data_IF_444854508435
#
_entry.id   IF_444854508435
#
_cell.length_a   1.000
_cell.length_b   1.000
_cell.length_c   1.000
_cell.angle_alpha   90.00
_cell.angle_beta   90.00
_cell.angle_gamma   90.00
#
_symmetry.space_group_name_H-M   'P 1'
#
loop_
_entity.id
_entity.type
_entity.pdbx_description
1 polymer ?
#
# COMPACT_ATOMS: atom_id res chain seq x y z
N UNK A 1 3.06 0.27 -6.65
CA UNK A 1 2.02 0.78 -5.70
C UNK A 1 0.69 1.14 -6.70
N UNK A 2 -0.31 0.76 -6.41
CA UNK A 2 -1.63 0.58 -7.30
C UNK A 2 -2.40 1.25 -8.05
N UNK A 3 -2.69 0.84 -9.45
CA UNK A 3 -3.15 1.96 -10.16
C UNK A 3 -4.74 1.60 -9.78
N UNK A 4 -5.21 2.47 -9.30
CA UNK A 4 -6.70 2.34 -8.99
C UNK A 4 -7.21 3.09 -10.70
N UNK A 5 -7.27 2.06 -11.42
CA UNK A 5 -7.85 2.20 -12.88
C UNK A 5 -9.41 2.61 -12.32
N UNK A 6 -9.82 3.98 -12.46
CA UNK A 6 -11.07 4.94 -12.23
C UNK A 6 -12.47 4.53 -12.45
N UNK A 7 -12.41 2.71 -13.00
CA UNK A 7 -13.75 2.20 -13.33
C UNK A 7 -13.44 0.63 -13.08
N UNK A 8 -12.21 0.10 -12.25
CA UNK A 8 -12.09 -1.34 -12.81
C UNK A 8 -11.74 -1.97 -10.89
N UNK A 9 -12.53 -3.60 -11.33
CA UNK A 9 -12.91 -4.15 -9.87
C UNK A 9 -11.44 -3.70 -8.84
N UNK A 10 -11.76 -3.82 -7.68
CA UNK A 10 -10.89 -3.79 -6.66
C UNK A 10 -10.49 -5.10 -6.64
N UNK A 11 -8.97 -5.44 -5.40
CA UNK A 11 -8.86 -5.86 -5.43
C UNK A 11 -9.54 -7.33 -4.92
N UNK A 12 -10.13 -7.14 -3.45
CA UNK A 12 -11.42 -8.19 -3.11
C UNK A 12 -11.99 -8.63 -4.05
N UNK A 13 -12.64 -7.45 -4.73
CA UNK A 13 -13.61 -8.39 -5.88
C UNK A 13 -13.39 -9.42 -6.81
N UNK A 14 -11.58 -9.05 -6.97
CA UNK A 14 -10.65 -9.89 -8.35
C UNK A 14 -10.69 -11.39 -7.65
N UNK A 15 -10.57 -11.35 -5.71
CA UNK A 15 -9.83 -12.22 -5.24
C UNK A 15 -11.66 -12.89 -5.06
N UNK A 16 -12.32 -12.82 -5.02
CA UNK A 16 -13.57 -13.52 -4.79
C UNK A 16 -13.87 -13.85 -6.58
N UNK A 17 -14.12 -12.95 -7.55
CA UNK A 17 -14.07 -13.17 -8.71
C UNK A 17 -13.56 -14.84 -8.80
N UNK A 18 -12.07 -14.39 -8.81
CA UNK A 18 -11.25 -15.79 -9.36
C UNK A 18 -11.73 -16.99 -8.43
N UNK A 19 -12.00 -16.92 -7.20
CA UNK A 19 -12.30 -17.92 -5.93
C UNK A 19 -13.66 -18.52 -6.52
N UNK A 20 -14.55 -18.04 -7.08
CA UNK A 20 -15.71 -18.43 -7.30
C UNK A 20 -15.16 -19.19 -8.58
N UNK A 21 -15.15 -18.51 -9.56
CA UNK A 21 -14.67 -18.70 -10.99
C UNK A 21 -13.92 -20.26 -11.28
N UNK A 22 -12.69 -20.15 -9.91
CA UNK A 22 -11.87 -21.37 -9.21
C UNK A 22 -12.86 -23.04 -8.97
N UNK A 23 -14.02 -22.53 -7.92
CA UNK A 23 -14.48 -23.39 -7.34
C UNK A 23 -15.97 -23.82 -8.60
N UNK A 24 -16.14 -23.36 -9.49
CA UNK A 24 -16.95 -23.22 -10.99
C UNK A 24 -16.56 -24.50 -11.57
N UNK A 25 -15.12 -24.17 -11.66
CA UNK A 25 -14.59 -25.60 -12.92
C UNK A 25 -13.86 -26.25 -11.74
N UNK A 26 -13.28 -26.37 -10.38
CA UNK A 26 -13.34 -27.65 -9.49
C UNK A 26 -14.51 -28.47 -9.68
N UNK A 27 -15.23 -27.97 -9.18
CA UNK A 27 -16.95 -28.89 -9.65
C UNK A 27 -17.13 -29.16 -10.66
N UNK A 28 -16.56 -29.43 -11.79
CA UNK A 28 -16.87 -29.48 -13.05
C UNK A 28 -17.74 -29.13 -13.78
N UNK A 29 -18.67 -28.08 -13.32
CA UNK A 29 -19.55 -27.46 -13.85
C UNK A 29 -19.31 -26.44 -15.31
N UNK A 30 -20.17 -26.35 -16.00
CA UNK A 30 -19.59 -25.72 -17.34
C UNK A 30 -19.43 -24.62 -17.12
N UNK A 31 -18.43 -23.78 -17.50
CA UNK A 31 -18.05 -22.10 -17.22
C UNK A 31 -19.52 -21.56 -17.54
N UNK A 32 -20.23 -21.61 -18.96
CA UNK A 32 -20.81 -20.51 -18.74
C UNK A 32 -22.45 -20.95 -18.14
N UNK A 33 -22.72 -21.65 -17.76
CA UNK A 33 -23.40 -21.76 -16.62
C UNK A 33 -23.50 -21.34 -15.09
N UNK A 34 -21.92 -21.75 -14.81
CA UNK A 34 -21.36 -21.30 -13.63
C UNK A 34 -21.63 -19.03 -13.85
N UNK A 35 -20.66 -19.07 -15.07
CA UNK A 35 -20.79 -17.48 -14.74
C UNK A 35 -21.99 -16.68 -14.80
N UNK A 36 -22.89 -17.60 -15.48
CA UNK A 36 -24.56 -17.03 -15.30
C UNK A 36 -25.15 -16.86 -14.16
N UNK A 37 -24.74 -17.70 -13.37
CA UNK A 37 -25.31 -18.26 -12.13
C UNK A 37 -24.54 -16.95 -10.91
N UNK A 38 -23.14 -16.32 -11.23
CA UNK A 38 -22.66 -15.60 -10.64
C UNK A 38 -22.98 -14.40 -10.83
N UNK A 39 -23.27 -14.16 -12.30
CA UNK A 39 -23.90 -12.40 -12.74
C UNK A 39 -24.97 -12.68 -12.01
N UNK A 40 -25.76 -13.47 -11.43
CA UNK A 40 -27.02 -13.41 -11.22
C UNK A 40 -27.16 -13.23 -9.84
N UNK A 41 -26.41 -13.49 -9.36
CA UNK A 41 -25.98 -13.41 -7.27
C UNK A 41 -25.41 -12.33 -7.18
N UNK A 42 -24.61 -11.66 -8.12
CA UNK A 42 -24.47 -10.29 -7.69
C UNK A 42 -24.63 -9.04 -8.51
N UNK A 43 -26.21 -9.30 -8.69
CA UNK A 43 -27.18 -8.12 -9.72
C UNK A 43 -27.37 -6.91 -9.07
N UNK A 44 -26.76 -6.88 -7.81
CA UNK A 44 -27.05 -5.72 -6.79
C UNK A 44 -26.15 -4.60 -6.82
N UNK A 45 -24.69 -4.96 -6.89
CA UNK A 45 -23.63 -4.81 -6.90
C UNK A 45 -22.96 -3.38 -7.89
N UNK A 46 -22.47 -2.86 -6.95
CA UNK A 46 -21.63 -1.63 -8.20
C UNK A 46 -21.05 -1.89 -9.26
N UNK A 47 -20.97 -3.69 -9.52
CA UNK A 47 -19.97 -3.89 -10.89
C UNK A 47 -20.65 -5.23 -11.33
N UNK A 48 -22.18 -5.34 -10.96
CA UNK A 48 -23.14 -6.26 -11.86
C UNK A 48 -22.90 -6.59 -13.32
N UNK A 49 -22.70 -4.98 -13.86
CA UNK A 49 -22.80 -5.46 -15.41
C UNK A 49 -21.45 -5.43 -15.91
N UNK A 50 -20.44 -5.48 -14.98
CA UNK A 50 -18.79 -6.31 -15.56
C UNK A 50 -19.00 -7.57 -15.30
N UNK A 51 -19.43 -8.33 -14.44
CA UNK A 51 -19.64 -9.77 -14.24
C UNK A 51 -21.12 -10.19 -15.70
N UNK A 52 -21.93 -9.30 -15.84
CA UNK A 52 -23.28 -9.43 -16.47
C UNK A 52 -21.81 -9.55 -17.98
N UNK A 53 -21.49 -8.64 -18.13
CA UNK A 53 -20.76 -8.48 -19.28
C UNK A 53 -19.46 -10.06 -19.72
N UNK A 54 -19.24 -9.74 -19.12
CA UNK A 54 -17.93 -10.98 -19.01
C UNK A 54 -19.00 -12.65 -18.77
N UNK A 55 -19.90 -12.55 -18.65
CA UNK A 55 -21.09 -14.04 -18.31
C UNK A 55 -21.55 -13.96 -19.78
N UNK A 56 -21.82 -13.46 -20.15
CA UNK A 56 -22.53 -12.93 -21.99
C UNK A 56 -21.35 -13.64 -22.72
N UNK A 57 -20.04 -12.87 -22.34
CA UNK A 57 -18.70 -13.40 -23.83
C UNK A 57 -18.69 -15.14 -23.26
N UNK A 58 -18.69 -15.02 -22.21
CA UNK A 58 -18.25 -16.60 -21.91
C UNK A 58 -19.52 -17.41 -22.46
N UNK A 59 -20.63 -17.03 -22.61
CA UNK A 59 -22.09 -17.67 -23.17
C UNK A 59 -21.72 -17.32 -24.94
N UNK A 60 -20.94 -16.79 -25.20
CA UNK A 60 -21.42 -16.22 -27.42
C UNK A 60 -19.55 -17.33 -27.49
N UNK A 61 -18.39 -17.21 -26.75
CA UNK A 61 -17.24 -17.50 -27.43
C UNK A 61 -17.15 -18.85 -26.98
N UNK A 62 -17.47 -19.29 -25.52
CA UNK A 62 -17.13 -20.33 -24.84
C UNK A 62 -15.91 -20.28 -24.19
N UNK A 63 -15.00 -18.96 -23.86
CA UNK A 63 -13.60 -18.46 -23.46
C UNK A 63 -14.24 -17.63 -22.49
N UNK A 64 -13.46 -17.47 -21.15
CA UNK A 64 -13.34 -16.28 -20.30
C UNK A 64 -12.05 -14.98 -21.00
N UNK A 65 -11.37 -15.82 -21.40
CA UNK A 65 -10.12 -15.04 -22.06
C UNK A 65 -10.77 -14.10 -23.19
N UNK A 66 -11.26 -14.78 -24.30
CA UNK A 66 -11.96 -13.75 -25.34
C UNK A 66 -13.38 -12.63 -24.80
N UNK A 67 -13.46 -13.02 -23.34
CA UNK A 67 -15.11 -12.21 -22.98
C UNK A 67 -14.75 -11.10 -22.01
N UNK A 68 -13.11 -11.38 -21.87
CA UNK A 68 -12.90 -9.96 -20.89
C UNK A 68 -11.29 -9.11 -21.20
N UNK A 69 -10.87 -10.32 -22.63
CA UNK A 69 -9.20 -8.99 -23.62
C UNK A 69 -9.95 -7.80 -23.56
N UNK A 70 -11.06 -7.27 -24.11
CA UNK A 70 -10.84 -6.37 -24.80
C UNK A 70 -11.90 -4.82 -23.60
N UNK A 71 -11.90 -5.40 -22.46
CA UNK A 71 -12.67 -4.58 -21.55
C UNK A 71 -11.53 -3.87 -20.43
N UNK A 72 -11.41 -3.09 -20.34
CA UNK A 72 -9.97 -2.36 -19.79
C UNK A 72 -10.29 -2.18 -18.39
N UNK A 73 -11.31 -2.42 -17.60
CA UNK A 73 -12.15 -2.78 -16.18
C UNK A 73 -11.27 -3.79 -15.76
N UNK A 74 -10.77 -4.79 -16.50
CA UNK A 74 -10.11 -6.13 -16.16
C UNK A 74 -8.56 -5.83 -16.09
N UNK A 75 -7.72 -6.27 -15.02
CA UNK A 75 -6.18 -6.11 -14.92
C UNK A 75 -5.56 -6.73 -15.93
N UNK A 76 -5.04 -6.52 -16.76
CA UNK A 76 -4.15 -6.71 -18.12
C UNK A 76 -3.25 -8.36 -17.38
N UNK A 77 -2.95 -7.76 -16.11
CA UNK A 77 -2.46 -9.37 -15.51
C UNK A 77 -3.60 -10.68 -15.68
N UNK A 78 -4.82 -10.05 -14.90
CA UNK A 78 -5.52 -10.97 -14.71
C UNK A 78 -5.84 -11.40 -16.40
N UNK A 79 -6.02 -10.98 -17.22
CA UNK A 79 -6.95 -11.61 -18.30
C UNK A 79 -5.53 -12.49 -19.14
N UNK A 80 -4.25 -11.76 -19.53
CA UNK A 80 -3.25 -12.72 -19.88
C UNK A 80 -2.77 -14.25 -19.00
N UNK A 81 -3.13 -14.23 -17.60
CA UNK A 81 -3.03 -15.41 -17.02
C UNK A 81 -4.42 -16.30 -17.30
N UNK A 82 -5.51 -15.82 -17.73
CA UNK A 82 -6.37 -16.51 -17.99
C UNK A 82 -6.35 -16.95 -19.22
N UNK A 83 -6.11 -16.42 -20.35
CA UNK A 83 -6.01 -16.81 -21.55
C UNK A 83 -5.00 -17.92 -21.48
N UNK A 84 -3.46 -18.00 -20.86
CA UNK A 84 -2.52 -19.08 -20.09
C UNK A 84 -3.46 -20.39 -19.69
N UNK A 85 -3.94 -20.28 -19.07
CA UNK A 85 -4.73 -20.88 -17.96
C UNK A 85 -5.28 -21.93 -18.86
N UNK A 86 -6.48 -21.09 -19.66
CA UNK A 86 -7.37 -21.83 -20.83
C UNK A 86 -6.57 -22.51 -22.13
N UNK A 87 -5.58 -21.97 -22.66
CA UNK A 87 -5.09 -22.81 -23.12
C UNK A 87 -3.78 -23.84 -22.96
N UNK A 88 -3.52 -23.89 -21.62
CA UNK A 88 -3.06 -25.00 -20.97
C UNK A 88 -3.93 -26.11 -20.28
N UNK A 89 -5.30 -25.83 -20.40
CA UNK A 89 -5.93 -26.70 -20.04
C UNK A 89 -6.05 -26.55 -18.08
N UNK A 90 -5.49 -25.37 -17.47
CA UNK A 90 -5.11 -25.15 -15.85
C UNK A 90 -5.63 -24.25 -15.52
N UNK A 91 -6.61 -23.84 -15.57
CA UNK A 91 -7.88 -22.36 -15.59
C UNK A 91 -8.37 -22.28 -14.22
N UNK A 92 -8.72 -23.54 -13.60
CA UNK A 92 -8.79 -24.11 -11.81
C UNK A 92 -7.59 -23.11 -11.47
N UNK A 93 -6.59 -24.22 -11.73
CA UNK A 93 -5.30 -23.67 -10.66
C UNK A 93 -4.54 -22.85 -11.02
N UNK A 94 -5.11 -21.69 -12.40
CA UNK A 94 -4.75 -20.23 -12.33
C UNK A 94 -5.68 -19.36 -11.45
N UNK A 95 -6.64 -19.62 -11.56
CA UNK A 95 -7.60 -18.87 -11.18
C UNK A 95 -7.48 -19.14 -9.23
N UNK A 96 -7.40 -19.75 -8.86
CA UNK A 96 -7.21 -20.64 -7.56
C UNK A 96 -5.85 -19.88 -6.97
N UNK A 97 -4.74 -19.59 -7.96
CA UNK A 97 -3.64 -19.00 -7.73
C UNK A 97 -3.79 -17.30 -7.95
N UNK A 98 -4.53 -16.46 -8.76
CA UNK A 98 -5.11 -15.49 -9.12
C UNK A 98 -5.74 -15.04 -7.53
N UNK A 99 -6.92 -16.19 -7.72
CA UNK A 99 -6.87 -15.34 -6.23
C UNK A 99 -6.48 -15.30 -4.90
N UNK A 100 -5.48 -16.67 -4.51
CA UNK A 100 -4.65 -15.38 -3.36
C UNK A 100 -3.69 -14.77 -3.90
N UNK A 101 -3.31 -14.75 -5.33
CA UNK A 101 -2.54 -13.34 -5.40
C UNK A 101 -3.41 -12.05 -5.22
N UNK A 102 -4.71 -11.66 -5.21
CA UNK A 102 -5.77 -10.98 -5.45
C UNK A 102 -6.01 -10.88 -3.37
N UNK A 103 -6.31 -11.82 -3.22
CA UNK A 103 -5.99 -11.93 -1.32
C UNK A 103 -5.37 -10.83 -0.39
N UNK A 104 -4.06 -11.31 -0.72
CA UNK A 104 -2.91 -11.11 -0.76
C UNK A 104 -2.42 -9.37 -0.94
N UNK A 105 -2.90 -8.78 -2.35
CA UNK A 105 -2.85 -7.48 -2.71
C UNK A 105 -4.16 -6.32 -1.83
N UNK A 106 -5.06 -7.53 -1.68
CA UNK A 106 -6.33 -6.36 -0.92
C UNK A 106 -5.52 -6.34 0.31
N UNK A 107 -4.97 -7.45 0.95
CA UNK A 107 -4.86 -7.66 2.90
C UNK A 107 -3.48 -6.53 2.90
N UNK A 108 -2.67 -6.11 1.87
CA UNK A 108 -1.24 -5.09 1.73
C UNK A 108 -2.18 -3.84 1.75
N UNK A 109 -2.86 -3.76 0.65
CA UNK A 109 -3.93 -2.19 0.54
C UNK A 109 -4.67 -1.96 1.88
N UNK A 110 -5.32 -2.91 2.65
CA UNK A 110 -6.29 -2.35 3.71
C UNK A 110 -5.27 -2.12 4.49
N UNK A 111 -4.14 -2.75 4.59
CA UNK A 111 -2.98 -2.21 6.40
C UNK A 111 -2.33 -0.78 6.00
N UNK A 112 -2.30 -0.80 4.55
CA UNK A 112 -1.38 0.36 4.37
C UNK A 112 -2.39 1.32 4.88
N UNK A 113 -4.22 1.27 4.65
CA UNK A 113 -5.26 2.12 4.72
C UNK A 113 -5.46 2.89 5.82
N UNK A 114 -5.59 1.40 6.49
CA UNK A 114 -5.65 1.80 7.55
C UNK A 114 -4.76 2.62 8.67
N UNK A 115 -3.50 2.08 8.25
CA UNK A 115 -2.21 2.41 8.83
C UNK A 115 -1.96 4.30 8.42
N UNK A 116 -2.51 4.77 7.42
CA UNK A 116 -2.63 6.22 7.03
C UNK A 116 -3.97 6.74 7.92
N UNK A 117 -5.24 6.10 7.79
CA UNK A 117 -6.09 7.18 8.51
C UNK A 117 -6.23 7.33 9.46
N UNK A 118 -5.83 6.87 10.68
CA UNK A 118 -5.34 6.94 11.94
C UNK A 118 -4.25 8.09 12.43
N UNK A 119 -3.27 8.54 11.95
CA UNK A 119 -2.26 9.40 11.77
C UNK A 119 -3.00 10.82 11.62
N UNK A 120 -3.48 10.39 10.10
CA UNK A 120 -4.58 11.63 9.29
C UNK A 120 -5.30 11.98 10.44
N UNK A 121 -6.33 11.46 10.94
CA UNK A 121 -7.80 12.07 11.87
C UNK A 121 -7.22 12.75 12.91
N UNK A 122 -5.71 12.01 13.62
CA UNK A 122 -5.27 12.63 14.81
C UNK A 122 -4.48 13.93 14.46
N UNK A 123 -3.92 13.92 13.38
CA UNK A 123 -3.27 15.48 12.40
C UNK A 123 -4.11 15.97 12.46
N UNK A 124 -5.67 16.23 12.17
CA UNK A 124 -6.41 17.21 11.83
C UNK A 124 -7.22 17.16 12.90
N UNK A 125 -7.32 16.68 13.88
CA UNK A 125 -8.00 16.81 15.50
C UNK A 125 -6.67 18.08 16.19
N UNK A 126 -5.34 17.51 16.20
CA UNK A 126 -4.06 18.27 16.38
C UNK A 126 -4.09 19.31 15.79
N UNK A 127 -4.55 20.14 14.62
CA UNK A 127 -4.20 21.36 13.78
C UNK A 127 -5.73 21.97 14.58
N UNK A 128 -7.09 21.82 14.43
CA UNK A 128 -8.52 22.07 15.24
C UNK A 128 -7.85 22.59 16.68
N UNK A 129 -7.01 21.48 17.53
CA UNK A 129 -6.95 22.22 18.61
C UNK A 129 -5.97 23.11 18.52
N UNK A 130 -5.01 23.06 18.08
CA UNK A 130 -3.78 24.40 17.92
C UNK A 130 -4.27 25.69 17.40
N UNK A 131 -5.72 25.23 16.49
CA UNK A 131 -5.63 26.65 15.87
C UNK A 131 -7.21 26.99 17.21
N UNK A 132 -7.76 26.37 17.92
CA UNK A 132 -8.77 27.08 18.95
C UNK A 132 -7.37 27.83 20.03
N UNK A 133 -6.40 27.20 20.47
CA UNK A 133 -5.70 27.62 21.08
C UNK A 133 -5.04 28.98 21.01
N UNK A 134 -4.56 28.71 19.81
CA UNK A 134 -3.87 30.38 19.24
C UNK A 134 -5.23 31.06 18.69
N UNK A 135 -6.08 31.09 18.40
CA UNK A 135 -7.05 32.14 18.15
C UNK A 135 -8.12 32.61 18.81
N UNK A 136 -8.84 31.45 19.59
CA UNK A 136 -9.91 31.70 21.23
C UNK A 136 -8.98 31.68 22.17
N UNK A 137 -8.43 30.94 22.66
CA UNK A 137 -7.78 30.88 23.95
C UNK A 137 -6.35 32.02 24.07
N UNK A 138 -5.77 32.01 23.19
CA UNK A 138 -4.68 33.25 23.54
C UNK A 138 -4.97 34.86 23.68
N UNK A 139 -6.10 35.39 22.56
CA UNK A 139 -6.42 36.60 22.36
C UNK A 139 -7.36 36.68 23.89
N UNK A 140 -7.56 35.93 24.82
CA UNK A 140 -8.77 35.87 25.67
C UNK A 140 -7.67 36.24 26.94
N UNK A 141 -6.78 35.69 27.13
CA UNK A 141 -5.33 35.57 28.27
C UNK A 141 -4.94 37.07 27.77
N UNK A 142 -4.77 37.66 26.44
CA UNK A 142 -3.96 39.04 26.45
C UNK A 142 -4.61 40.19 26.52
N UNK A 143 -5.71 39.40 26.71
CA UNK A 143 -6.77 40.54 27.11
C UNK A 143 -6.91 40.95 28.60
N UNK A 144 -7.39 39.94 29.22
CA UNK A 144 -7.08 39.79 31.20
C UNK A 144 -6.13 40.53 31.61
N UNK A 145 -4.45 40.05 31.07
CA UNK A 145 -3.55 40.16 31.24
C UNK A 145 -2.87 41.94 31.18
N UNK A 146 -3.82 42.07 29.96
CA UNK A 146 -3.83 44.02 29.77
C UNK A 146 -4.56 44.70 30.39
N UNK A 147 -6.04 44.17 30.99
CA UNK A 147 -6.71 44.85 31.81
C UNK A 147 -6.93 44.91 33.09
N UNK A 148 -5.36 44.16 33.50
CA UNK A 148 -4.75 43.78 34.96
C UNK A 148 -3.85 44.97 35.02
N UNK A 149 -3.64 45.78 34.53
CA UNK A 149 -2.63 46.84 33.80
C UNK A 149 -1.20 46.63 34.13
N UNK A 150 -0.94 44.88 33.82
CA UNK A 150 0.33 44.68 33.57
C UNK A 150 0.56 45.08 32.10
N UNK A 151 1.45 46.26 31.91
CA UNK A 151 2.07 46.68 31.26
C UNK A 151 3.07 45.58 30.67
N UNK A 152 3.37 44.77 29.75
CA UNK A 152 3.79 43.77 29.43
C UNK A 152 5.38 44.14 29.40
N UNK A 153 6.43 43.80 30.55
CA UNK A 153 7.64 44.30 30.36
C UNK A 153 8.40 43.82 29.06
N UNK A 154 9.61 44.23 28.98
CA UNK A 154 10.05 43.69 27.45
C UNK A 154 10.32 42.01 27.56
N UNK A 155 10.54 41.61 28.59
CA UNK A 155 10.54 40.17 28.76
C UNK A 155 9.59 39.78 28.82
N UNK A 156 8.55 40.06 29.15
CA UNK A 156 7.18 39.35 29.17
C UNK A 156 6.33 39.45 27.81
N UNK A 157 6.26 39.87 26.91
CA UNK A 157 6.22 40.60 25.35
C UNK A 157 6.97 39.72 24.89
N UNK A 158 8.40 39.30 25.04
CA UNK A 158 9.03 38.84 24.13
C UNK A 158 8.73 36.98 24.46
N UNK A 159 8.71 36.18 25.91
CA UNK A 159 7.96 35.11 26.02
C UNK A 159 6.72 34.71 25.28
N UNK A 160 6.01 35.51 25.08
CA UNK A 160 4.28 35.66 24.66
C UNK A 160 4.80 35.56 22.98
N UNK A 161 5.33 35.93 22.37
CA UNK A 161 5.32 36.42 20.95
C UNK A 161 6.36 34.66 20.62
N UNK A 162 7.25 34.48 21.37
CA UNK A 162 7.49 33.15 21.09
C UNK A 162 6.77 32.16 21.69
N UNK A 163 6.25 31.76 22.44
CA UNK A 163 4.89 31.07 22.26
C UNK A 163 3.88 31.31 21.25
N UNK A 164 3.73 32.16 20.66
CA UNK A 164 3.24 32.37 19.62
C UNK A 164 3.37 31.63 18.37
N UNK A 165 4.98 31.99 18.25
CA UNK A 165 5.73 32.01 16.48
C UNK A 165 6.08 30.64 16.61
N UNK A 166 6.26 29.46 18.20
CA UNK A 166 6.42 27.89 18.33
C UNK A 166 5.30 27.22 17.87
N UNK A 167 3.72 27.96 18.63
CA UNK A 167 2.80 27.59 17.89
C UNK A 167 2.24 27.36 16.61
N UNK A 168 2.52 28.29 15.96
CA UNK A 168 2.38 29.05 14.47
C UNK A 168 3.47 27.91 13.52
N UNK A 169 4.69 27.63 14.09
CA UNK A 169 5.94 26.88 13.68
C UNK A 169 5.42 25.44 13.47
N UNK A 170 4.43 25.22 14.69
CA UNK A 170 4.32 23.52 14.94
C UNK A 170 3.10 23.33 13.76
N UNK A 171 2.19 24.39 13.93
CA UNK A 171 1.13 24.01 12.86
C UNK A 171 1.35 24.01 11.65
N UNK A 172 2.36 24.55 11.09
CA UNK A 172 2.61 24.83 9.68
C UNK A 172 3.34 23.45 9.54
N UNK A 173 4.23 22.66 10.50
CA UNK A 173 4.64 21.54 10.33
C UNK A 173 3.73 20.63 10.13
N UNK A 174 2.87 20.36 11.29
CA UNK A 174 1.61 19.48 11.18
C UNK A 174 0.75 19.76 10.07
N UNK A 175 0.47 20.99 9.60
CA UNK A 175 -0.22 20.84 8.39
C UNK A 175 0.57 20.60 6.97
N UNK A 176 1.78 20.55 7.01
CA UNK A 176 2.83 20.57 5.99
C UNK A 176 2.66 18.84 6.20
N UNK A 177 2.77 18.18 7.11
CA UNK A 177 3.33 16.57 7.40
C UNK A 177 1.57 16.20 6.69
N UNK A 178 0.75 16.62 7.02
CA UNK A 178 -0.74 16.30 6.49
C UNK A 178 -0.99 16.57 5.43
N UNK A 179 -0.90 17.88 4.83
CA UNK A 179 -0.83 18.07 3.59
C UNK A 179 0.24 17.24 2.20
N UNK A 180 1.27 16.57 2.60
CA UNK A 180 2.24 15.75 2.18
C UNK A 180 1.62 13.97 2.04
N UNK A 181 0.89 13.85 3.29
CA UNK A 181 0.32 12.59 3.44
C UNK A 181 -0.72 12.51 2.53
N UNK A 182 -1.75 13.29 2.47
CA UNK A 182 -3.05 13.71 1.46
C UNK A 182 -2.78 13.87 0.34
N UNK A 183 -1.59 14.93 0.30
CA UNK A 183 -0.98 15.02 -1.66
C UNK A 183 -0.70 13.45 -1.91
N UNK A 184 0.07 12.95 -1.21
CA UNK A 184 0.67 11.80 -1.71
C UNK A 184 -0.22 10.44 -1.77
N UNK A 185 -1.53 10.53 -0.92
CA UNK A 185 -2.72 9.69 -1.88
C UNK A 185 -3.42 10.11 -2.58
N UNK A 186 -4.03 11.14 -3.20
CA UNK A 186 -4.23 11.67 -4.15
C UNK A 186 -3.32 11.38 -5.27
N UNK A 187 -2.06 12.21 -5.42
CA UNK A 187 -1.00 11.84 -6.51
C UNK A 187 -0.80 10.12 -6.94
N UNK A 188 -0.80 9.40 -6.20
CA UNK A 188 -1.10 8.11 -5.97
C UNK A 188 -2.01 7.80 -7.23
N UNK A 189 -3.23 8.34 -7.07
CA UNK A 189 -4.06 8.07 -8.35
C UNK A 189 -4.27 9.13 -9.10
N UNK A 190 -3.02 9.64 -9.93
CA UNK A 190 -2.48 10.80 -11.02
C UNK A 190 -1.33 10.12 -11.99
N UNK A 191 -1.01 10.93 -13.12
CA UNK A 191 -0.24 10.21 -13.87
C UNK A 191 1.24 10.74 -13.17
N UNK A 192 1.46 11.66 -12.64
CA UNK A 192 3.04 11.78 -11.66
C UNK A 192 3.21 11.13 -10.74
N UNK A 193 2.78 9.94 -10.72
CA UNK A 193 3.19 8.84 -9.99
C UNK A 193 4.73 8.71 -9.90
N UNK A 194 5.38 8.40 -10.57
CA UNK A 194 6.81 8.50 -10.23
C UNK A 194 8.06 9.60 -9.61
N UNK A 195 7.56 10.91 -10.03
CA UNK A 195 8.54 11.42 -9.51
C UNK A 195 8.20 11.94 -8.10
N UNK A 196 6.73 12.16 -7.48
CA UNK A 196 6.46 12.13 -5.94
C UNK A 196 7.32 10.88 -5.24
N UNK A 197 6.81 9.13 -6.26
CA UNK A 197 7.54 8.14 -5.31
C UNK A 197 9.00 8.22 -5.09
N UNK A 198 9.87 9.05 -5.78
CA UNK A 198 11.29 8.97 -5.71
C UNK A 198 11.40 10.44 -4.90
N UNK A 199 10.65 11.18 -4.86
CA UNK A 199 11.01 12.28 -3.96
C UNK A 199 10.56 11.74 -2.13
N UNK A 200 9.74 10.95 -1.99
CA UNK A 200 9.33 10.82 -0.85
C UNK A 200 9.90 9.78 -0.62
N UNK A 201 10.39 8.45 -0.93
CA UNK A 201 12.05 7.47 -1.02
C UNK A 201 12.87 8.03 -0.69
N UNK A 202 13.57 9.68 -1.29
CA UNK A 202 15.03 10.02 -0.91
C UNK A 202 14.75 10.40 0.83
N UNK A 203 13.51 11.22 1.36
CA UNK A 203 12.94 11.42 2.63
C UNK A 203 12.87 10.55 3.51
N UNK A 204 12.71 9.19 3.40
CA UNK A 204 12.17 8.33 4.12
C UNK A 204 12.46 7.36 3.76
N UNK A 205 13.99 6.50 4.02
CA UNK A 205 14.65 5.47 3.43
C UNK A 205 14.11 4.40 4.40
N UNK A 206 13.15 3.90 5.26
CA UNK A 206 12.21 2.84 5.92
C UNK A 206 11.23 3.12 4.43
N UNK A 207 10.54 3.22 3.86
CA UNK A 207 9.46 3.34 2.73
C UNK A 207 10.68 2.71 1.65
N UNK A 208 11.84 3.03 1.07
CA UNK A 208 12.38 1.86 -0.02
C UNK A 208 12.94 0.41 0.72
N UNK A 209 12.63 0.53 1.82
CA UNK A 209 13.37 -0.85 2.56
C UNK A 209 11.48 -1.62 2.18
N UNK A 210 11.02 -0.31 2.63
CA UNK A 210 9.46 -1.66 2.86
C UNK A 210 9.33 -1.79 1.02
N UNK A 211 9.02 -1.18 0.40
CA UNK A 211 8.91 -1.39 -1.40
C UNK A 211 9.81 -2.70 -1.77
N UNK A 212 10.63 -2.57 -1.35
CA UNK A 212 11.91 -4.40 -1.78
C UNK A 212 11.23 -4.74 -1.03
N UNK A 213 10.83 -4.96 -0.37
CA UNK A 213 9.64 -6.15 0.49
C UNK A 213 8.95 -6.53 -0.19
N UNK A 214 7.99 -5.39 -0.57
CA UNK A 214 6.47 -5.65 -1.14
C UNK A 214 7.01 -6.26 -2.74
N UNK A 215 7.85 -5.55 -3.46
CA UNK A 215 8.62 -6.67 -4.73
C UNK A 215 9.03 -7.63 -4.82
N UNK A 216 9.45 -8.19 -3.93
CA UNK A 216 10.15 -9.66 -3.65
C UNK A 216 8.82 -10.59 -2.98
N UNK A 217 7.77 -10.30 -2.26
CA UNK A 217 6.76 -10.94 -2.55
C UNK A 217 6.03 -11.15 -3.12
N UNK A 218 5.64 -9.59 -4.20
CA UNK A 218 4.94 -9.91 -5.55
C UNK A 218 5.70 -11.07 -6.74
N UNK A 219 6.96 -10.72 -6.54
CA UNK A 219 7.75 -11.78 -7.48
C UNK A 219 7.57 -13.58 -7.35
N UNK A 220 7.74 -13.16 -5.70
CA UNK A 220 7.36 -14.84 -5.35
C UNK A 220 6.67 -15.43 -5.01
N UNK A 221 5.38 -14.52 -5.48
CA UNK A 221 3.71 -14.92 -5.12
C UNK A 221 3.94 -15.34 -6.57
N UNK A 222 3.72 -14.65 -7.80
CA UNK A 222 3.60 -14.78 -9.06
C UNK A 222 4.43 -16.00 -9.44
N UNK A 223 5.46 -16.00 -9.29
CA UNK A 223 6.65 -17.39 -9.68
C UNK A 223 5.83 -18.62 -9.03
N UNK A 224 5.65 -18.47 -7.52
CA UNK A 224 5.25 -19.75 -6.65
C UNK A 224 3.94 -20.12 -7.88
N UNK A 225 3.25 -19.12 -7.62
CA UNK A 225 1.64 -19.65 -8.77
C UNK A 225 1.91 -20.27 -10.14
N UNK A 226 2.91 -19.59 -10.47
CA UNK A 226 3.13 -20.17 -12.10
C UNK A 226 4.10 -21.67 -12.42
N UNK A 227 4.39 -21.87 -11.28
CA UNK A 227 5.37 -22.60 -11.32
C UNK A 227 4.41 -23.81 -10.65
N UNK A 228 3.43 -23.61 -9.40
CA UNK A 228 2.85 -24.93 -8.54
C UNK A 228 1.50 -25.03 -9.67
N UNK A 229 1.80 -24.01 -10.87
CA UNK A 229 0.32 -24.45 -12.09
C UNK A 229 1.09 -25.00 -13.43
N UNK A 230 2.58 -25.51 -13.15
CA UNK A 230 3.28 -26.28 -14.17
C UNK A 230 3.90 -25.54 -15.29
N UNK A 231 3.81 -24.02 -15.51
CA UNK A 231 4.36 -23.59 -16.21
C UNK A 231 6.02 -23.62 -16.30
N UNK A 232 6.31 -23.40 -17.11
CA UNK A 232 7.90 -23.48 -17.30
C UNK A 232 8.78 -21.91 -16.46
N UNK A 233 9.96 -22.46 -16.40
CA UNK A 233 10.43 -21.78 -15.72
C UNK A 233 10.39 -20.14 -15.83
N UNK A 234 10.97 -20.31 -17.48
CA UNK A 234 11.37 -19.40 -18.16
C UNK A 234 9.66 -18.51 -18.45
N UNK A 235 8.85 -18.89 -18.97
CA UNK A 235 7.00 -18.22 -19.30
C UNK A 235 6.89 -17.72 -17.90
N UNK A 236 6.97 -18.27 -16.47
CA UNK A 236 6.93 -18.21 -14.93
C UNK A 236 7.50 -16.60 -14.79
N UNK A 237 8.88 -16.22 -15.24
CA UNK A 237 9.97 -15.32 -15.06
C UNK A 237 9.58 -14.32 -16.06
N UNK A 238 9.30 -14.44 -17.17
CA UNK A 238 8.64 -13.46 -18.49
C UNK A 238 7.04 -12.54 -17.96
N UNK A 239 6.16 -13.68 -17.48
CA UNK A 239 5.20 -13.09 -16.91
C UNK A 239 5.36 -12.54 -15.66
N UNK A 240 6.31 -12.67 -14.39
CA UNK A 240 6.90 -11.84 -13.39
C UNK A 240 6.75 -10.78 -14.07
N UNK A 241 8.07 -10.56 -14.71
CA UNK A 241 8.05 -9.18 -15.12
C UNK A 241 7.06 -8.55 -15.66
N UNK A 242 6.54 -9.02 -16.48
CA UNK A 242 6.09 -7.95 -17.10
C UNK A 242 4.38 -7.59 -16.12
N UNK A 243 4.24 -7.57 -14.83
CA UNK A 243 3.48 -7.97 -14.16
C UNK A 243 3.50 -6.83 -13.10
N UNK A 244 4.81 -6.61 -12.74
CA UNK A 244 5.45 -5.61 -11.86
C UNK A 244 5.87 -4.32 -11.96
N UNK A 245 4.77 -3.34 -11.43
CA UNK A 245 5.02 -1.82 -11.41
C UNK A 245 6.53 -1.49 -10.80
N UNK A 246 7.23 -2.37 -10.25
CA UNK A 246 8.74 -1.66 -9.80
C UNK A 246 9.55 -1.84 -10.65
N UNK A 247 10.04 -1.17 -11.80
CA UNK A 247 10.69 -1.22 -12.86
C UNK A 247 12.50 -2.12 -12.69
N UNK A 248 12.93 -1.81 -10.90
CA UNK A 248 13.79 -2.31 -10.83
C UNK A 248 13.86 -4.15 -10.41
N UNK A 249 12.93 -4.33 -9.55
CA UNK A 249 12.69 -5.96 -9.97
C UNK A 249 12.14 -6.47 -10.99
N UNK A 250 11.47 -5.85 -11.99
CA UNK A 250 10.95 -6.66 -13.24
C UNK A 250 12.50 -6.54 -13.72
N UNK A 251 13.34 -5.58 -14.08
CA UNK A 251 14.89 -5.70 -14.44
C UNK A 251 15.43 -6.57 -14.07
N UNK A 252 15.48 -7.24 -12.69
CA UNK A 252 16.40 -8.16 -11.81
C UNK A 252 15.38 -9.45 -12.29
N UNK A 253 13.86 -9.19 -12.45
CA UNK A 253 13.57 -10.89 -12.62
C UNK A 253 14.19 -11.29 -14.40
N UNK A 254 14.33 -9.96 -15.50
CA UNK A 254 14.58 -10.50 -16.64
C UNK A 254 16.33 -10.88 -16.59
N UNK A 255 16.95 -10.56 -15.68
CA UNK A 255 18.35 -10.42 -15.41
C UNK A 255 18.36 -12.09 -14.94
N UNK A 256 17.60 -12.28 -14.23
CA UNK A 256 17.35 -14.07 -13.83
C UNK A 256 16.98 -14.70 -14.97
N UNK A 257 16.24 -14.56 -15.69
CA UNK A 257 15.40 -15.14 -16.99
C UNK A 257 16.78 -15.41 -17.99
N UNK A 258 17.59 -13.77 -18.06
CA UNK A 258 18.64 -14.48 -19.16
C UNK A 258 19.89 -15.20 -18.17
N UNK A 259 20.11 -15.14 -17.28
CA UNK A 259 21.46 -16.05 -16.61
C UNK A 259 21.41 -17.71 -16.74
N UNK A 260 19.37 -18.07 -16.94
CA UNK A 260 19.14 -19.01 -17.36
C UNK A 260 19.10 -19.56 -18.51
N UNK A 261 18.79 -18.44 -19.36
CA UNK A 261 19.52 -18.87 -20.70
C UNK A 261 20.66 -19.44 -20.87
N UNK A 262 21.79 -18.42 -20.25
CA UNK A 262 23.01 -18.19 -20.08
C UNK A 262 23.77 -19.86 -19.65
N UNK A 263 22.74 -21.04 -19.10
CA UNK A 263 23.03 -22.00 -18.41
C UNK A 263 23.08 -22.26 -17.29
N UNK A 264 22.92 -21.12 -16.26
CA UNK A 264 22.77 -20.78 -14.13
C UNK A 264 21.87 -21.53 -13.89
N UNK A 265 22.25 -22.50 -13.21
CA UNK A 265 20.89 -23.19 -12.16
C UNK A 265 20.08 -21.93 -11.74
N UNK A 266 18.93 -21.87 -11.60
CA UNK A 266 17.59 -20.98 -10.97
C UNK A 266 18.17 -20.07 -9.63
N UNK A 267 18.66 -21.36 -8.57
CA UNK A 267 19.03 -20.43 -7.16
C UNK A 267 20.33 -19.64 -7.68
N UNK A 268 21.07 -19.94 -8.20
CA UNK A 268 22.35 -19.54 -8.40
C UNK A 268 21.84 -17.89 -9.37
N UNK A 269 21.18 -17.89 -10.55
CA UNK A 269 20.58 -17.10 -11.03
C UNK A 269 19.70 -16.00 -10.11
N UNK A 270 18.94 -16.22 -9.10
CA UNK A 270 18.62 -15.58 -8.54
C UNK A 270 19.37 -14.85 -7.12
N UNK A 271 20.00 -15.60 -6.60
CA UNK A 271 21.24 -14.98 -5.70
C UNK A 271 22.09 -13.95 -6.05
N UNK A 272 21.88 -14.02 -7.22
CA UNK A 272 23.41 -12.69 -8.11
C UNK A 272 22.37 -11.41 -8.20
N UNK A 273 21.40 -11.60 -8.02
CA UNK A 273 20.13 -9.94 -8.33
C UNK A 273 19.75 -9.96 -7.21
N UNK A 274 20.54 -9.85 -5.77
CA UNK A 274 20.00 -9.78 -4.52
C UNK A 274 18.64 -9.00 -4.42
N UNK A 275 17.74 -9.98 -5.22
CA UNK A 275 16.26 -9.71 -5.07
C UNK A 275 15.38 -10.11 -4.08
N UNK A 276 16.10 -11.00 -3.09
CA UNK A 276 15.91 -11.66 -2.22
C UNK A 276 16.96 -11.55 -0.77
N UNK A 277 16.68 -11.74 0.41
CA UNK A 277 17.43 -11.58 1.77
C UNK A 277 18.43 -13.08 2.14
N UNK A 278 19.29 -12.84 2.18
CA UNK A 278 21.02 -14.11 2.02
C UNK A 278 19.72 -15.39 2.59
N UNK A 279 18.78 -15.03 3.51
CA UNK A 279 18.33 -16.19 4.61
C UNK A 279 17.26 -16.95 3.33
N UNK A 280 16.55 -16.01 2.43
CA UNK A 280 15.39 -16.37 1.50
C UNK A 280 16.35 -17.65 0.36
N UNK A 281 17.40 -16.37 0.24
CA UNK A 281 18.30 -17.33 -1.02
C UNK A 281 18.52 -18.76 -0.91
N UNK A 282 19.24 -18.88 0.48
CA UNK A 282 19.75 -20.01 0.89
C UNK A 282 18.52 -20.96 0.56
N UNK A 283 16.68 -20.87 1.31
CA UNK A 283 15.76 -21.66 1.20
C UNK A 283 14.99 -21.74 -0.33
N UNK A 284 15.73 -20.86 -1.30
CA UNK A 284 15.45 -20.99 -2.65
C UNK A 284 16.15 -22.28 -3.13
N UNK A 285 17.87 -21.97 -2.84
CA UNK A 285 18.63 -22.93 -3.10
C UNK A 285 18.10 -24.28 -2.69
N UNK A 286 17.58 -24.23 -1.98
CA UNK A 286 17.48 -25.87 -1.01
C UNK A 286 16.11 -26.27 -1.48
N UNK A 287 14.91 -25.70 -2.18
CA UNK A 287 13.67 -25.73 -2.86
C UNK A 287 14.09 -25.95 -4.01
N UNK A 288 15.45 -25.58 -4.88
CA UNK A 288 15.49 -26.12 -6.31
C UNK A 288 16.55 -27.35 -6.10
N UNK A 289 17.14 -27.42 -5.03
CA UNK A 289 17.80 -29.31 -4.95
C UNK A 289 16.96 -29.91 -4.90
N UNK A 290 15.42 -29.80 -4.58
CA UNK A 290 15.01 -30.73 -3.85
C UNK A 290 13.40 -30.62 -4.96
N UNK A 291 13.27 -29.78 -5.91
CA UNK A 291 12.14 -29.41 -6.93
C UNK A 291 11.25 -29.06 -6.42
N UNK A 292 11.08 -28.48 -5.47
CA UNK A 292 9.88 -27.20 -4.74
C UNK A 292 10.00 -26.12 -4.29
N UNK A 293 10.71 -25.54 -5.29
CA UNK A 293 10.84 -24.34 -6.17
C UNK A 293 9.21 -23.29 -5.74
N UNK A 294 8.29 -23.98 -5.98
CA UNK A 294 7.03 -23.25 -5.54
C UNK A 294 6.24 -23.35 -4.58
N UNK A 295 6.95 -23.82 -4.17
CA UNK A 295 6.61 -24.19 -2.62
C UNK A 295 7.38 -23.19 -1.47
N UNK A 296 8.48 -23.23 -1.75
CA UNK A 296 9.69 -22.43 -1.35
C UNK A 296 9.15 -20.79 -1.33
N UNK A 297 9.05 -20.79 -2.70
CA UNK A 297 8.77 -19.09 -3.60
C UNK A 297 7.35 -18.37 -2.47
N UNK A 298 6.07 -19.50 -2.60
CA UNK A 298 5.21 -19.67 -1.53
C UNK A 298 5.08 -18.77 -0.21
N UNK A 299 6.07 -20.12 0.25
CA UNK A 299 5.91 -19.57 1.73
C UNK A 299 7.00 -17.85 1.79
N UNK A 300 7.62 -17.95 1.23
CA UNK A 300 8.65 -16.38 1.06
C UNK A 300 8.00 -15.32 0.65
N UNK A 301 7.04 -15.44 -0.55
CA UNK A 301 5.74 -14.73 -0.28
C UNK A 301 5.23 -14.28 0.89
N UNK A 302 4.73 -15.33 1.32
CA UNK A 302 3.69 -14.60 2.51
C UNK A 302 4.90 -14.46 3.91
N UNK A 303 6.24 -14.75 3.97
CA UNK A 303 7.27 -14.15 4.72
C UNK A 303 7.66 -13.02 4.43
N UNK A 304 7.32 -12.68 3.29
CA UNK A 304 7.47 -11.28 2.99
C UNK A 304 6.22 -9.88 3.01
N UNK A 305 5.15 -10.77 3.11
CA UNK A 305 4.21 -10.08 3.20
C UNK A 305 3.75 -9.34 4.90
N UNK A 306 4.42 -10.44 5.69
CA UNK A 306 4.18 -10.23 7.14
C UNK A 306 5.27 -9.20 7.63
N UNK A 307 6.17 -9.27 6.87
CA UNK A 307 7.19 -7.79 7.21
C UNK A 307 6.94 -6.79 6.26
N UNK A 308 6.51 -6.79 5.37
CA UNK A 308 5.49 -5.88 5.12
C UNK A 308 4.75 -4.85 5.98
N UNK A 309 3.52 -5.80 6.42
CA UNK A 309 2.71 -5.48 7.19
C UNK A 309 3.45 -5.11 8.73
N UNK A 310 4.21 -5.53 8.95
CA UNK A 310 5.05 -5.27 10.53
C UNK A 310 5.57 -4.23 10.68
N UNK A 311 6.59 -3.69 9.11
CA UNK A 311 6.91 -2.43 8.70
C UNK A 311 5.80 -1.67 8.78
N UNK A 312 5.02 -1.14 7.98
CA UNK A 312 3.91 -0.44 7.91
C UNK A 312 3.42 0.22 9.70
N UNK A 313 3.04 -1.04 10.51
CA UNK A 313 2.95 -0.88 12.10
C UNK A 313 3.75 -0.14 12.66
N UNK A 314 5.18 -0.45 12.66
CA UNK A 314 6.34 0.26 12.85
C UNK A 314 6.20 1.80 12.67
N UNK A 315 6.37 1.62 11.03
CA UNK A 315 6.54 3.35 10.82
C UNK A 315 5.11 3.95 11.69
N UNK A 316 3.80 3.81 11.62
CA UNK A 316 2.93 4.23 12.60
C UNK A 316 2.88 4.15 13.87
N UNK A 317 3.54 3.47 14.28
CA UNK A 317 3.68 3.21 16.09
C UNK A 317 4.61 4.60 16.38
N UNK A 318 5.32 5.12 15.68
CA UNK A 318 6.41 6.12 15.71
C UNK A 318 5.77 7.58 15.67
N UNK A 319 5.13 8.00 14.41
CA UNK A 319 3.93 9.18 14.30
C UNK A 319 2.93 9.29 15.54
N UNK A 320 2.53 8.15 16.53
CA UNK A 320 1.31 8.69 17.67
C UNK A 320 2.24 9.30 18.33
N UNK A 321 3.71 8.64 19.34
CA UNK A 321 4.08 9.99 20.15
C UNK A 321 5.13 10.91 19.63
N UNK A 322 5.23 10.87 18.18
CA UNK A 322 5.69 12.26 17.57
C UNK A 322 4.46 13.32 17.75
N UNK A 323 3.35 12.80 17.44
CA UNK A 323 2.21 13.68 17.51
C UNK A 323 1.79 14.39 19.27
N UNK A 324 1.88 13.73 20.45
CA UNK A 324 1.69 13.71 21.39
C UNK A 324 2.95 14.53 22.05
N UNK A 325 3.39 13.92 21.80
CA UNK A 325 4.93 15.09 21.87
C UNK A 325 5.07 16.80 21.10
N UNK A 326 4.51 16.56 20.29
CA UNK A 326 3.80 17.94 19.51
C UNK A 326 3.18 18.53 20.29
N UNK A 327 2.00 17.78 20.29
CA UNK A 327 0.93 18.76 20.89
C UNK A 327 1.44 19.35 22.76
N UNK A 328 1.98 18.04 23.19
CA UNK A 328 2.11 18.44 24.31
C UNK A 328 3.09 19.86 24.82
N UNK A 329 4.04 20.21 23.57
CA UNK A 329 5.08 21.18 23.54
C UNK A 329 3.98 22.19 23.36
N UNK A 330 3.46 22.33 22.63
CA UNK A 330 2.34 23.05 22.06
C UNK A 330 1.15 23.95 23.46
N UNK A 331 0.69 23.20 24.16
CA UNK A 331 0.53 23.27 25.06
C UNK A 331 1.24 23.50 25.99
N UNK A 332 2.06 23.49 26.54
CA UNK A 332 3.34 23.89 27.42
C UNK A 332 3.71 25.22 27.09
N UNK A 333 4.09 25.26 26.10
CA UNK A 333 4.49 26.86 25.27
C UNK A 333 3.48 27.96 25.61
N UNK A 334 1.63 27.43 25.56
CA UNK A 334 0.78 28.22 25.79
C UNK A 334 0.75 28.70 27.23
N UNK A 335 0.70 27.36 28.22
CA UNK A 335 0.58 27.50 29.59
C UNK A 335 1.93 28.58 29.75
N UNK A 336 3.26 28.57 29.77
CA UNK A 336 4.46 29.05 30.16
C UNK A 336 3.99 30.88 29.24
N UNK A 337 3.39 30.46 27.94
CA UNK A 337 3.11 32.18 27.79
C UNK A 337 2.05 33.07 28.44
N UNK A 338 1.36 32.06 29.22
CA UNK A 338 0.43 32.95 30.54
C UNK A 338 0.57 32.62 31.43
N UNK A 339 1.59 32.19 32.28
CA UNK A 339 2.19 31.87 33.55
C UNK A 339 3.32 32.98 34.12
N UNK A 340 3.84 32.71 33.02
CA UNK A 340 5.21 33.61 33.39
C UNK A 340 5.07 35.28 33.99
N UNK A 341 4.13 35.69 32.95
CA UNK A 341 3.77 37.28 33.40
C UNK A 341 2.82 37.23 34.27
N UNK A 342 2.05 36.62 34.46
CA UNK A 342 1.17 36.23 35.92
C UNK A 342 1.94 35.84 37.37
N UNK A 343 2.70 35.29 37.55
CA UNK A 343 4.42 35.28 38.16
C UNK A 343 4.67 36.94 38.32
N UNK A 344 4.84 37.49 37.37
CA UNK A 344 5.18 38.51 37.36
C UNK A 344 4.84 39.49 38.21
N UNK A 345 3.49 39.72 37.84
CA UNK A 345 2.39 40.99 38.25
C UNK A 345 2.25 40.68 40.52
N UNK A 346 2.64 38.99 40.38
CA UNK A 346 2.61 38.69 41.87
C UNK A 346 3.68 38.85 42.56
N UNK A 347 5.06 38.77 41.91
CA UNK A 347 6.47 39.14 43.10
C UNK A 347 6.45 40.94 43.19
N UNK A 348 5.80 41.76 41.96
CA UNK A 348 5.97 43.19 41.82
C UNK A 348 5.25 43.78 43.01
N UNK A 349 3.61 43.11 43.45
CA UNK A 349 2.62 43.51 44.89
C UNK A 349 3.61 43.39 45.94
#
# INVERSE_FOLDING_TARGET
MFKLERNGLSAAELSNFCGQVALILEAGLPLYDGMETLAGADSGSAHADVYSAASKGVTETGSLYDAIKDDDRWPKYLVEMVGIGERSGQLDQVMRGLEAYYAREDRIRSSISSAVTYPLVLGVMLIVIVLILLWKVLPVFRRVLNSMGAGLNESGSLLMRLGVSVGWIILALVALVVVLVVAGVVLSRTRHRDKVMRAVQRVMPGLQKLNKKLSASRVASVLSMMLSSGFPTDEALEMTASVLSDRNAAEKVQSIRKSLEDGSAFAEAVTKTNLFEDLHNRMITMGSATGQEDQVLGKLASLYEEQVEDGITRLVAIIEPTLVALLSVVIGAVLLSVMLPMAGILTSL
#
